data_IF_210931366250
#
_entry.id   IF_210931366250
#
_cell.length_a   1.000
_cell.length_b   1.000
_cell.length_c   1.000
_cell.angle_alpha   90.00
_cell.angle_beta   90.00
_cell.angle_gamma   90.00
#
_symmetry.space_group_name_H-M   'P 1'
#
loop_
_entity.id
_entity.type
_entity.pdbx_description
1 polymer ?
#
# COMPACT_ATOMS: atom_id res chain seq x y z
N UNK A 1 -11.97 -26.39 23.71
CA UNK A 1 -10.72 -25.18 23.85
C UNK A 1 -10.32 -24.85 22.25
N UNK A 2 -11.18 -23.70 21.85
CA UNK A 2 -11.30 -23.14 20.65
C UNK A 2 -10.70 -21.58 20.59
N UNK A 3 -9.31 -21.73 20.40
CA UNK A 3 -8.73 -20.15 20.54
C UNK A 3 -9.37 -19.55 19.54
N UNK A 4 -9.96 -18.34 19.83
CA UNK A 4 -9.48 -16.86 19.36
C UNK A 4 -9.98 -17.19 17.59
N UNK A 5 -10.88 -16.74 17.06
CA UNK A 5 -11.24 -16.37 15.56
C UNK A 5 -12.04 -14.99 16.47
N UNK A 6 -10.70 -14.03 16.18
CA UNK A 6 -10.95 -12.36 16.19
C UNK A 6 -12.30 -12.21 15.09
N UNK A 7 -13.36 -11.53 15.17
CA UNK A 7 -14.13 -11.14 14.27
C UNK A 7 -13.59 -10.39 13.30
N UNK A 8 -13.76 -10.37 11.77
CA UNK A 8 -13.07 -9.03 10.94
C UNK A 8 -13.67 -8.18 11.79
N UNK A 9 -15.20 -7.94 12.16
CA UNK A 9 -15.60 -6.40 12.75
C UNK A 9 -14.60 -5.86 13.98
N UNK A 10 -14.06 -6.68 14.77
CA UNK A 10 -13.01 -6.32 15.57
C UNK A 10 -11.64 -5.65 15.13
N UNK A 11 -11.27 -6.03 14.28
CA UNK A 11 -10.21 -5.43 12.91
C UNK A 11 -10.26 -4.36 12.12
N UNK A 12 -11.89 -4.12 11.90
CA UNK A 12 -12.00 -3.09 11.45
C UNK A 12 -12.17 -1.45 12.49
N UNK A 13 -12.63 -2.36 13.74
CA UNK A 13 -12.54 -0.99 14.31
C UNK A 13 -10.77 -0.54 15.16
N UNK A 14 -10.20 -1.98 15.22
CA UNK A 14 -9.00 -1.64 15.75
C UNK A 14 -7.97 -0.37 13.89
N UNK A 15 -8.23 -0.93 13.15
CA UNK A 15 -7.81 -0.26 11.99
C UNK A 15 -7.83 0.92 12.09
N UNK A 16 -9.36 1.40 12.33
CA UNK A 16 -10.12 2.96 12.18
C UNK A 16 -9.31 3.57 13.02
N UNK A 17 -9.05 2.80 14.32
CA UNK A 17 -8.70 4.01 15.56
C UNK A 17 -7.07 3.45 15.56
N UNK A 18 -6.24 2.91 14.54
CA UNK A 18 -5.23 2.91 14.81
C UNK A 18 -4.74 4.44 13.85
N UNK A 19 -4.05 5.54 14.31
CA UNK A 19 -3.17 6.47 13.95
C UNK A 19 -1.99 5.76 13.59
N UNK A 20 -1.93 5.80 11.76
CA UNK A 20 -0.85 5.01 10.75
C UNK A 20 0.52 5.77 11.90
N UNK A 21 1.30 4.25 12.67
CA UNK A 21 2.15 4.31 13.01
C UNK A 21 3.29 5.16 12.55
N UNK A 22 3.54 6.19 12.88
CA UNK A 22 5.06 6.79 12.13
C UNK A 22 6.55 6.41 12.30
N UNK A 23 6.38 5.16 12.76
CA UNK A 23 7.01 3.96 13.28
C UNK A 23 7.35 2.90 11.88
N UNK A 24 5.76 2.76 11.42
CA UNK A 24 5.85 2.00 10.19
C UNK A 24 6.46 2.73 8.90
N UNK A 25 5.95 4.33 8.89
CA UNK A 25 6.06 4.57 7.66
C UNK A 25 7.81 4.91 7.66
N UNK A 26 8.64 5.05 8.78
CA UNK A 26 9.66 5.42 8.80
C UNK A 26 10.03 4.13 8.14
N UNK A 27 9.76 2.88 8.30
CA UNK A 27 10.03 1.33 7.93
C UNK A 27 10.15 1.45 6.34
N UNK A 28 9.72 1.62 5.99
CA UNK A 28 9.54 1.88 4.26
C UNK A 28 11.07 2.21 3.55
N UNK A 29 11.64 1.72 2.98
CA UNK A 29 12.71 2.30 2.20
C UNK A 29 12.09 3.76 1.27
N UNK A 30 13.49 4.68 1.19
CA UNK A 30 13.18 5.60 0.01
C UNK A 30 13.45 5.40 -1.51
N UNK A 31 14.19 4.34 -1.75
CA UNK A 31 14.66 4.31 -2.97
C UNK A 31 13.42 3.10 -3.29
N UNK A 32 12.49 2.77 -3.46
CA UNK A 32 11.39 2.01 -3.79
C UNK A 32 10.89 2.36 -5.19
N UNK A 33 10.71 1.66 -5.96
CA UNK A 33 9.71 2.18 -7.20
C UNK A 33 8.70 3.35 -7.19
N UNK A 34 8.60 4.33 -8.08
CA UNK A 34 7.71 5.08 -8.29
C UNK A 34 5.91 4.60 -8.25
N UNK A 35 5.45 4.82 -8.19
CA UNK A 35 4.48 5.01 -8.08
C UNK A 35 3.46 5.27 -9.16
N UNK A 36 2.10 4.72 -9.84
CA UNK A 36 1.40 5.58 -11.11
C UNK A 36 1.57 6.94 -11.08
N UNK A 37 1.61 7.95 -9.92
CA UNK A 37 1.78 9.40 -9.82
C UNK A 37 3.26 9.93 -9.67
N UNK A 38 3.97 8.96 -10.20
CA UNK A 38 5.17 9.65 -10.32
C UNK A 38 6.30 10.07 -9.07
N UNK A 39 5.34 9.77 -7.92
CA UNK A 39 6.00 10.60 -6.59
C UNK A 39 6.87 9.26 -5.93
N UNK A 40 8.34 9.33 -5.32
CA UNK A 40 8.81 9.08 -4.36
C UNK A 40 8.13 8.94 -3.21
N UNK A 41 8.66 7.19 -2.50
CA UNK A 41 8.37 7.02 -0.88
C UNK A 41 9.05 8.37 0.16
N UNK A 42 10.66 8.82 -0.39
CA UNK A 42 10.96 10.02 -0.08
C UNK A 42 9.84 10.87 -0.06
N UNK A 43 9.06 11.12 -1.35
CA UNK A 43 8.24 13.20 -1.12
C UNK A 43 7.63 11.98 -0.13
N UNK A 44 6.68 11.06 -0.03
CA UNK A 44 5.42 10.69 1.26
C UNK A 44 6.08 10.88 2.54
N UNK A 45 7.44 10.80 2.57
CA UNK A 45 8.05 10.87 4.16
C UNK A 45 8.17 12.20 4.32
N UNK A 46 8.02 12.75 3.41
CA UNK A 46 8.61 14.57 3.75
C UNK A 46 7.13 15.21 3.47
N UNK A 47 6.30 14.98 3.12
CA UNK A 47 5.28 15.21 2.79
C UNK A 47 3.91 14.83 4.37
N UNK A 48 4.82 13.56 4.44
CA UNK A 48 3.31 13.31 5.45
C UNK A 48 2.75 13.88 6.61
N UNK A 49 3.33 15.08 6.84
CA UNK A 49 2.85 15.86 8.11
C UNK A 49 1.34 16.68 7.13
N UNK A 50 1.83 16.87 5.84
CA UNK A 50 0.56 17.16 5.22
C UNK A 50 -0.50 16.39 4.99
N UNK A 51 0.24 15.25 4.11
CA UNK A 51 -0.94 14.21 3.61
C UNK A 51 -1.39 13.19 4.66
N UNK A 52 -1.40 13.21 5.66
CA UNK A 52 -1.27 12.47 6.74
C UNK A 52 -2.87 12.35 7.35
N UNK A 53 -4.03 13.24 6.88
CA UNK A 53 -5.34 13.24 7.65
C UNK A 53 -6.02 12.76 6.34
N UNK A 54 -5.47 13.39 4.89
CA UNK A 54 -6.74 12.87 3.91
C UNK A 54 -6.24 11.08 4.12
N UNK A 55 -5.03 10.95 3.77
CA UNK A 55 -4.82 9.12 4.14
C UNK A 55 -5.78 8.52 5.14
N UNK A 56 -6.00 9.30 6.55
CA UNK A 56 -6.46 8.53 7.82
C UNK A 56 -8.19 8.66 7.16
N UNK A 57 -8.59 9.90 6.60
CA UNK A 57 -10.10 9.70 6.08
C UNK A 57 -10.27 8.47 4.97
N UNK A 58 -9.44 8.84 3.88
CA UNK A 58 -9.65 7.62 3.26
C UNK A 58 -9.26 6.17 3.24
N UNK A 59 -8.88 5.95 4.42
CA UNK A 59 -8.64 4.87 5.09
C UNK A 59 -9.83 4.11 5.98
N UNK A 60 -10.22 5.19 6.69
CA UNK A 60 -11.44 5.46 7.76
C UNK A 60 -12.60 5.20 6.53
N UNK A 61 -13.26 5.42 5.00
CA UNK A 61 -13.96 5.63 4.26
C UNK A 61 -13.86 4.23 3.59
N UNK A 62 -12.69 3.72 3.44
CA UNK A 62 -12.94 2.09 3.20
C UNK A 62 -13.50 1.22 4.09
N UNK A 63 -13.12 1.74 4.99
CA UNK A 63 -13.23 0.94 6.54
C UNK A 63 -14.85 0.48 6.42
N UNK A 64 -15.34 1.92 6.57
CA UNK A 64 -16.72 2.32 6.64
C UNK A 64 -17.92 1.58 5.23
N UNK A 65 -17.48 1.62 4.34
CA UNK A 65 -18.61 2.09 3.40
C UNK A 65 -17.88 0.19 2.56
N UNK A 66 -16.56 -0.28 2.63
CA UNK A 66 -15.78 -1.66 1.88
C UNK A 66 -15.72 -1.19 0.66
N UNK A 67 -15.25 0.30 0.39
CA UNK A 67 -15.05 0.44 -1.20
C UNK A 67 -13.59 1.54 -0.90
N UNK A 68 -13.01 0.88 -1.78
CA UNK A 68 -12.06 1.34 -2.43
C UNK A 68 -11.63 2.71 -3.58
N UNK A 69 -11.12 3.55 -3.52
CA UNK A 69 -11.40 4.55 -4.73
C UNK A 69 -10.80 3.85 -6.28
N UNK A 70 -10.89 3.80 -7.17
CA UNK A 70 -11.00 2.97 -8.09
C UNK A 70 -9.65 2.81 -8.49
N UNK A 71 -8.80 4.33 -8.41
CA UNK A 71 -7.54 4.31 -9.30
C UNK A 71 -6.24 4.00 -8.17
N UNK A 72 -6.93 3.53 -6.65
CA UNK A 72 -5.84 2.58 -5.96
C UNK A 72 -5.94 1.14 -6.21
N UNK A 73 -6.98 0.52 -7.35
CA UNK A 73 -6.53 -0.82 -8.02
C UNK A 73 -5.64 -0.68 -8.91
N UNK A 74 -5.24 0.73 -9.51
CA UNK A 74 -4.26 0.63 -10.52
C UNK A 74 -2.59 0.51 -10.48
N UNK A 75 -2.27 -0.45 -10.82
CA UNK A 75 -0.52 -0.32 -10.32
C UNK A 75 0.11 -0.69 -11.56
N UNK A 76 1.23 -0.03 -11.76
CA UNK A 76 2.02 -0.11 -13.33
C UNK A 76 3.01 -1.24 -12.89
N UNK A 77 2.44 -2.07 -13.65
CA UNK A 77 3.16 -3.75 -14.52
C UNK A 77 4.12 -3.34 -14.83
N UNK A 78 6.04 -3.19 -14.46
CA UNK A 78 6.85 -3.14 -14.98
C UNK A 78 7.18 -4.78 -15.16
N UNK A 79 7.77 -5.22 -16.36
CA UNK A 79 8.11 -6.66 -16.50
C UNK A 79 10.18 -6.56 -16.48
N UNK A 80 10.33 -7.45 -15.16
CA UNK A 80 12.05 -7.56 -15.02
C UNK A 80 12.44 -9.11 -15.88
N UNK A 81 13.00 -9.33 -16.52
CA UNK A 81 13.38 -10.63 -17.00
C UNK A 81 14.03 -11.69 -15.72
N UNK A 82 13.84 -12.42 -15.73
CA UNK A 82 13.64 -13.66 -14.78
C UNK A 82 15.43 -14.12 -14.91
N UNK A 83 16.15 -14.28 -15.90
CA UNK A 83 17.83 -14.46 -16.59
C UNK A 83 17.73 -13.66 -17.48
N UNK A 84 19.01 -13.41 -18.18
CA UNK A 84 19.62 -12.84 -18.82
C UNK A 84 19.49 -13.52 -20.31
N UNK A 85 18.85 -14.67 -20.38
CA UNK A 85 18.66 -15.11 -21.54
C UNK A 85 17.20 -14.96 -21.84
N UNK A 86 16.27 -14.12 -21.20
CA UNK A 86 15.00 -13.59 -21.64
C UNK A 86 14.58 -13.40 -22.70
N UNK A 87 13.92 -14.04 -23.52
CA UNK A 87 13.50 -13.66 -24.79
C UNK A 87 12.21 -13.28 -25.58
N UNK A 88 11.28 -14.16 -24.00
CA UNK A 88 9.65 -14.15 -24.38
C UNK A 88 8.90 -13.19 -23.14
N UNK A 89 7.85 -12.98 -23.40
CA UNK A 89 6.92 -12.50 -22.09
C UNK A 89 6.89 -13.29 -21.08
N UNK A 90 6.48 -14.54 -21.60
CA UNK A 90 6.18 -15.58 -20.22
C UNK A 90 7.84 -16.12 -19.57
N UNK A 91 8.88 -15.48 -19.65
CA UNK A 91 10.62 -15.10 -18.99
C UNK A 91 10.39 -14.10 -18.12
N UNK A 92 9.68 -13.28 -18.38
CA UNK A 92 9.81 -12.08 -17.51
C UNK A 92 8.73 -11.84 -16.19
N UNK A 93 9.27 -11.57 -15.19
CA UNK A 93 8.84 -11.99 -14.02
C UNK A 93 7.80 -10.15 -13.81
N UNK A 94 6.11 -10.06 -14.10
CA UNK A 94 5.42 -9.14 -13.38
C UNK A 94 6.00 -8.54 -11.98
N UNK A 95 6.50 -7.07 -12.02
CA UNK A 95 6.61 -6.63 -10.50
C UNK A 95 5.67 -5.44 -11.15
N UNK A 96 4.78 -5.01 -9.60
CA UNK A 96 3.93 -4.01 -9.20
C UNK A 96 4.38 -3.16 -8.32
#
# INVERSE_FOLDING_TARGET
>A
MTAGIHSFSEYRDQIAKAQTNLAAIKRIGETKSLGIDWYTYKFFKSTYNITKQDIIEVVQDFFRHNRLFAAANYALVTLIPKSSEAKMIKDMQPIA
#
